data_IF_259800356997
#
_entry.id   IF_259800356997
#
_cell.length_a   1.000
_cell.length_b   1.000
_cell.length_c   1.000
_cell.angle_alpha   90.00
_cell.angle_beta   90.00
_cell.angle_gamma   90.00
#
_symmetry.space_group_name_H-M   'P 1'
#
loop_
_entity.id
_entity.type
_entity.pdbx_description
1 polymer ?
#
# COMPACT_ATOMS: atom_id res chain seq x y z
N UNK A 1 -2.60 10.08 -21.09
CA UNK A 1 -3.41 10.86 -21.01
C UNK A 1 -3.57 11.40 -19.20
N UNK A 2 -4.12 10.57 -18.47
CA UNK A 2 -5.00 11.25 -17.22
C UNK A 2 -4.29 11.73 -16.58
N UNK A 3 -2.08 11.50 -16.00
CA UNK A 3 -1.45 12.36 -15.28
C UNK A 3 -1.64 13.80 -15.94
N UNK A 4 -1.14 13.95 -17.64
CA UNK A 4 -1.20 15.05 -17.94
C UNK A 4 -2.37 16.03 -17.11
N UNK A 5 -3.35 15.56 -17.58
CA UNK A 5 -4.66 15.88 -17.31
C UNK A 5 -4.70 16.68 -15.44
N UNK A 6 -4.26 15.80 -14.77
CA UNK A 6 -4.29 16.18 -13.57
C UNK A 6 -3.34 17.63 -13.53
N UNK A 7 -1.51 17.11 -14.24
CA UNK A 7 -0.75 18.31 -14.04
C UNK A 7 -1.49 19.58 -14.50
N UNK A 8 -2.15 19.61 -15.62
CA UNK A 8 -2.80 20.65 -16.12
C UNK A 8 -3.63 21.74 -15.50
N UNK A 9 -4.37 21.17 -14.52
CA UNK A 9 -5.41 21.55 -13.61
C UNK A 9 -4.98 21.65 -12.04
N UNK A 10 -3.78 21.33 -11.88
CA UNK A 10 -2.75 20.99 -10.32
C UNK A 10 -1.60 22.06 -10.64
N UNK A 11 -1.02 22.19 -11.80
CA UNK A 11 0.03 22.87 -12.00
C UNK A 11 1.46 21.63 -11.78
N UNK A 12 1.43 21.10 -10.59
CA UNK A 12 2.30 19.48 -10.31
C UNK A 12 2.09 18.14 -11.45
N UNK A 13 3.34 17.63 -10.68
CA UNK A 13 3.12 15.83 -10.87
C UNK A 13 2.36 15.45 -9.81
N UNK A 14 1.60 14.00 -9.90
CA UNK A 14 1.05 13.49 -8.56
C UNK A 14 1.31 12.66 -7.40
N UNK A 15 3.20 12.57 -8.66
CA UNK A 15 4.34 11.74 -7.53
C UNK A 15 5.49 12.23 -8.04
N UNK A 16 6.15 12.53 -7.07
CA UNK A 16 7.54 13.23 -7.03
C UNK A 16 8.56 12.25 -6.25
N UNK A 17 9.85 12.16 -6.70
CA UNK A 17 10.68 11.31 -5.75
C UNK A 17 11.76 10.59 -6.73
N UNK A 18 12.50 9.72 -6.27
CA UNK A 18 13.63 8.87 -7.36
C UNK A 18 12.66 8.48 -8.21
N UNK A 19 12.88 7.73 -9.61
CA UNK A 19 12.24 7.19 -10.66
C UNK A 19 11.61 5.82 -10.46
N UNK A 20 12.68 4.78 -9.31
CA UNK A 20 12.11 3.95 -8.30
C UNK A 20 10.66 4.18 -7.67
N UNK A 21 10.94 5.20 -6.89
CA UNK A 21 9.36 5.02 -6.35
C UNK A 21 8.39 5.88 -7.09
N UNK A 22 8.74 6.84 -7.91
CA UNK A 22 7.78 7.23 -8.57
C UNK A 22 7.08 6.02 -9.51
N UNK A 23 7.71 4.58 -10.17
CA UNK A 23 7.45 3.52 -10.62
C UNK A 23 6.44 3.16 -9.69
N UNK A 24 6.66 2.64 -7.85
CA UNK A 24 6.68 2.19 -7.05
C UNK A 24 5.19 2.84 -6.48
N UNK A 25 5.22 4.01 -6.71
CA UNK A 25 4.10 5.43 -6.76
C UNK A 25 2.83 4.98 -7.45
N UNK A 26 3.31 4.85 -8.40
CA UNK A 26 2.63 4.68 -9.81
C UNK A 26 1.97 3.10 -10.10
N UNK A 27 2.14 1.87 -9.45
CA UNK A 27 1.82 0.71 -9.28
C UNK A 27 1.02 0.68 -7.90
N UNK A 28 1.41 1.01 -6.97
CA UNK A 28 0.43 0.63 -6.05
C UNK A 28 0.11 1.85 -4.91
N UNK A 29 0.24 2.94 -5.44
CA UNK A 29 -0.93 4.48 -4.60
C UNK A 29 -1.75 4.69 -5.28
N UNK A 30 -3.02 5.09 -4.50
CA UNK A 30 -3.72 6.32 -5.46
C UNK A 30 -3.29 7.44 -5.56
N UNK A 31 -3.73 8.15 -6.75
CA UNK A 31 -3.73 9.61 -6.76
C UNK A 31 -3.89 10.71 -5.43
N UNK A 32 -3.24 11.36 -5.57
CA UNK A 32 -3.57 12.90 -4.25
C UNK A 32 -4.48 13.23 -4.93
N UNK A 33 -6.01 13.33 -5.33
CA UNK A 33 -7.12 13.58 -5.97
C UNK A 33 -7.70 14.98 -5.09
N UNK A 34 -7.15 14.71 -3.96
CA UNK A 34 -7.75 16.62 -2.64
C UNK A 34 -7.80 17.70 -3.70
N UNK A 35 -7.08 17.95 -4.36
CA UNK A 35 -6.33 19.18 -5.03
C UNK A 35 -7.37 19.63 -6.28
N UNK A 36 -7.75 18.50 -6.86
CA UNK A 36 -8.63 18.55 -8.04
C UNK A 36 -9.88 19.46 -7.92
N UNK A 37 -10.24 20.47 -8.11
CA UNK A 37 -11.34 21.10 -7.88
C UNK A 37 -13.10 20.75 -8.04
N UNK A 38 -12.93 20.06 -9.28
CA UNK A 38 -14.02 19.72 -9.67
C UNK A 38 -14.52 18.33 -9.61
N UNK A 39 -15.64 17.93 -8.92
CA UNK A 39 -15.70 16.72 -8.62
C UNK A 39 -15.51 15.50 -9.77
N UNK A 40 -15.76 16.32 -10.95
CA UNK A 40 -16.61 15.79 -12.10
C UNK A 40 -15.22 15.06 -12.51
N UNK A 41 -14.55 16.66 -13.04
CA UNK A 41 -12.98 16.03 -13.52
C UNK A 41 -11.93 14.84 -12.59
N UNK A 42 -12.36 15.10 -11.37
CA UNK A 42 -11.68 14.30 -10.44
C UNK A 42 -11.65 12.34 -10.67
N UNK A 43 -13.21 12.07 -11.02
CA UNK A 43 -13.50 10.89 -11.39
C UNK A 43 -12.96 10.67 -13.11
N UNK A 44 -12.63 11.80 -13.70
CA UNK A 44 -12.28 11.46 -14.99
C UNK A 44 -11.15 11.35 -15.20
N UNK A 45 -9.95 11.88 -14.12
CA UNK A 45 -8.91 11.59 -13.81
C UNK A 45 -8.31 9.93 -13.13
N UNK A 46 -9.33 9.65 -12.13
CA UNK A 46 -9.58 8.55 -11.17
C UNK A 46 -9.70 7.41 -12.85
N UNK A 47 -10.48 7.52 -13.27
CA UNK A 47 -11.02 6.24 -14.57
C UNK A 47 -9.50 6.56 -15.17
N UNK A 48 -9.57 7.33 -16.29
CA UNK A 48 -8.00 7.54 -16.85
C UNK A 48 -6.77 6.84 -16.39
N UNK A 49 -6.80 7.14 -15.10
CA UNK A 49 -5.37 6.77 -14.44
C UNK A 49 -5.85 5.05 -13.05
N UNK A 50 -6.88 4.78 -13.59
CA UNK A 50 -6.80 3.22 -12.75
C UNK A 50 -6.09 2.12 -13.18
N UNK A 51 -5.42 0.93 -12.27
CA UNK A 51 -4.49 0.04 -12.07
C UNK A 51 -4.56 -0.81 -13.24
N UNK A 52 -5.99 -1.13 -13.25
CA UNK A 52 -6.10 -2.34 -14.10
C UNK A 52 -6.54 -1.62 -15.67
N UNK A 53 -5.91 -2.08 -16.75
CA UNK A 53 -6.29 -1.61 -17.93
C UNK A 53 -8.14 -1.56 -18.32
N UNK A 54 -8.58 -2.81 -17.20
CA UNK A 54 -9.97 -3.11 -17.72
C UNK A 54 -10.79 -1.71 -17.43
N UNK A 55 -10.54 -1.32 -15.76
CA UNK A 55 -11.02 -0.23 -15.43
C UNK A 55 -10.99 1.38 -16.16
N UNK A 56 -10.22 1.23 -17.09
CA UNK A 56 -9.49 2.49 -17.73
C UNK A 56 -10.61 2.60 -18.98
N UNK A 57 -10.42 3.95 -19.59
CA UNK A 57 -11.37 4.22 -20.84
C UNK A 57 -10.44 3.35 -21.71
N UNK A 58 -11.32 2.83 -22.66
CA UNK A 58 -10.87 1.25 -23.76
C UNK A 58 -10.74 2.50 -25.12
N UNK A 59 -11.13 3.93 -25.10
CA UNK A 59 -10.76 4.76 -26.71
C UNK A 59 -10.46 5.80 -25.88
N UNK A 60 -9.48 7.28 -26.66
CA UNK A 60 -9.78 8.49 -26.52
C UNK A 60 -11.74 8.82 -26.31
N UNK A 61 -11.88 8.29 -27.53
CA UNK A 61 -13.36 8.94 -28.07
C UNK A 61 -14.22 8.95 -26.57
N UNK A 62 -14.01 7.65 -25.92
CA UNK A 62 -14.93 7.37 -24.46
C UNK A 62 -14.03 8.57 -23.80
N UNK A 63 -13.14 8.93 -23.43
CA UNK A 63 -12.58 10.11 -22.52
C UNK A 63 -12.71 11.47 -23.14
N UNK A 64 -12.76 11.23 -24.10
CA UNK A 64 -13.51 12.91 -24.42
C UNK A 64 -14.89 12.63 -24.38
N UNK A 65 -15.62 12.07 -24.41
CA UNK A 65 -17.29 12.34 -24.24
C UNK A 65 -17.68 12.57 -22.69
N UNK A 66 -16.47 12.33 -21.99
CA UNK A 66 -17.00 11.75 -20.25
C UNK A 66 -16.49 13.43 -20.34
N UNK A 67 -15.39 14.42 -20.76
CA UNK A 67 -14.77 15.44 -20.34
C UNK A 67 -15.87 16.62 -21.15
N UNK A 68 -16.47 16.60 -22.12
CA UNK A 68 -17.35 17.09 -23.18
C UNK A 68 -19.11 16.79 -22.26
N UNK A 69 -19.41 16.01 -21.37
CA UNK A 69 -20.30 16.03 -20.49
C UNK A 69 -20.01 15.64 -18.82
N UNK A 70 -19.57 16.59 -17.97
CA UNK A 70 -18.72 16.44 -17.05
C UNK A 70 -20.12 15.78 -16.06
N UNK A 71 -20.91 16.63 -16.26
CA UNK A 71 -22.09 16.71 -15.51
C UNK A 71 -23.09 14.84 -15.65
N UNK A 72 -22.76 14.07 -16.63
CA UNK A 72 -23.46 13.07 -16.67
C UNK A 72 -23.17 12.10 -15.64
N UNK A 73 -24.05 11.36 -14.99
CA UNK A 73 -23.82 10.39 -14.26
C UNK A 73 -22.72 9.22 -14.40
N UNK A 74 -21.72 9.14 -14.39
CA UNK A 74 -21.01 7.91 -14.80
C UNK A 74 -21.50 7.16 -14.26
N UNK A 75 -21.91 6.08 -15.22
CA UNK A 75 -22.56 4.94 -14.57
C UNK A 75 -21.33 3.88 -13.96
N UNK A 76 -21.52 3.37 -12.57
CA UNK A 76 -20.17 2.78 -12.26
C UNK A 76 -20.13 1.97 -13.14
N UNK A 77 -19.34 1.30 -13.68
CA UNK A 77 -18.43 0.60 -14.46
C UNK A 77 -18.10 -0.60 -13.18
N UNK A 78 -18.99 -1.92 -12.66
CA UNK A 78 -18.76 -2.92 -12.28
C UNK A 78 -17.65 -3.62 -13.41
N UNK A 79 -16.14 -3.25 -13.01
CA UNK A 79 -15.40 -4.07 -13.08
C UNK A 79 -15.73 -5.38 -12.80
N UNK A 80 -15.45 -5.83 -14.51
CA UNK A 80 -16.49 -7.65 -14.13
C UNK A 80 -15.73 -8.61 -13.56
N UNK A 81 -15.86 -8.75 -12.20
CA UNK A 81 -15.12 -9.49 -11.57
C UNK A 81 -16.06 -11.00 -11.80
N UNK A 82 -15.86 -11.54 -13.36
CA UNK A 82 -15.57 -12.63 -13.68
C UNK A 82 -14.77 -13.52 -12.68
N UNK A 83 -15.37 -13.90 -11.59
CA UNK A 83 -14.61 -14.94 -11.08
C UNK A 83 -14.18 -16.14 -11.76
N UNK A 84 -12.87 -16.61 -11.81
CA UNK A 84 -12.54 -17.71 -12.80
C UNK A 84 -13.18 -19.16 -12.44
N UNK A 85 -14.20 -19.17 -11.99
CA UNK A 85 -14.65 -20.36 -11.16
C UNK A 85 -16.09 -21.40 -11.94
N UNK A 86 -15.87 -21.16 -13.37
CA UNK A 86 -16.27 -22.10 -14.72
C UNK A 86 -16.18 -23.66 -14.77
N UNK A 87 -15.13 -23.22 -14.53
CA UNK A 87 -14.40 -24.95 -14.31
C UNK A 87 -14.38 -25.99 -13.22
N UNK A 88 -14.54 -24.60 -12.28
CA UNK A 88 -14.59 -25.52 -10.63
C UNK A 88 -15.71 -25.95 -10.17
N UNK A 89 -17.00 -25.42 -10.53
CA UNK A 89 -18.11 -25.80 -10.04
C UNK A 89 -18.64 -27.04 -10.67
N UNK A 90 -18.19 -27.26 -12.36
CA UNK A 90 -18.41 -28.65 -12.84
C UNK A 90 -17.56 -29.58 -12.08
N UNK A 91 -16.38 -29.58 -11.10
CA UNK A 91 -15.88 -30.60 -10.70
C UNK A 91 -16.40 -30.51 -9.08
N UNK A 92 -17.27 -29.75 -8.59
CA UNK A 92 -17.65 -29.93 -7.44
C UNK A 92 -18.89 -30.44 -7.47
N UNK A 93 -19.54 -30.06 -8.58
CA UNK A 93 -20.93 -30.82 -9.41
C UNK A 93 -20.90 -32.46 -9.26
N UNK A 94 -19.79 -32.73 -9.56
CA UNK A 94 -19.63 -33.86 -10.47
C UNK A 94 -19.00 -34.71 -9.18
N UNK A 95 -18.17 -34.28 -8.19
CA UNK A 95 -18.27 -34.60 -6.99
C UNK A 95 -19.05 -34.88 -5.95
N UNK A 96 -20.56 -33.74 -5.86
CA UNK A 96 -21.46 -34.28 -5.26
C UNK A 96 -22.12 -34.99 -5.78
N UNK A 97 -22.79 -35.30 -7.32
CA UNK A 97 -23.18 -36.28 -7.49
C UNK A 97 -22.77 -37.96 -7.21
N UNK A 98 -21.40 -37.78 -7.25
CA UNK A 98 -20.77 -39.10 -7.18
C UNK A 98 -21.25 -39.41 -5.45
N UNK A 99 -20.95 -38.06 -4.48
CA UNK A 99 -20.86 -38.89 -3.37
C UNK A 99 -22.68 -38.99 -3.13
N UNK A 100 -23.39 -38.62 -3.47
CA UNK A 100 -24.72 -38.80 -2.98
C UNK A 100 -25.24 -40.16 -3.81
N UNK A 101 -24.45 -40.50 -4.73
CA UNK A 101 -24.81 -42.23 -5.61
C UNK A 101 -23.98 -42.86 -4.49
N UNK A 102 -23.00 -42.52 -4.15
CA UNK A 102 -22.11 -43.54 -3.40
C UNK A 102 -22.41 -43.24 -1.75
N UNK A 103 -22.97 -42.82 -1.49
CA UNK A 103 -24.21 -42.40 -0.03
C UNK A 103 -25.37 -42.92 -0.58
N UNK A 104 -26.09 -43.06 -1.34
CA UNK A 104 -27.49 -43.78 -1.84
C UNK A 104 -27.03 -45.77 -1.10
N UNK A 105 -25.91 -45.78 -2.06
CA UNK A 105 -25.50 -47.04 -1.77
C UNK A 105 -24.66 -47.72 -0.61
N UNK A 106 -24.27 -46.93 0.92
CA UNK A 106 -23.77 -47.29 1.87
C UNK A 106 -24.96 -47.01 2.73
N UNK A 107 -26.07 -46.04 2.55
CA UNK A 107 -27.11 -45.79 3.32
C UNK A 107 -28.09 -47.13 3.23
N UNK A 108 -28.06 -48.21 2.35
CA UNK A 108 -29.21 -49.04 2.26
C UNK A 108 -28.36 -50.24 3.12
N UNK A 109 -27.25 -49.98 3.28
CA UNK A 109 -26.61 -50.76 4.65
C UNK A 109 -25.96 -50.08 5.79
N UNK A 110 -26.74 -49.31 6.53
CA UNK A 110 -26.25 -48.39 7.76
C UNK A 110 -27.24 -47.70 8.57
N UNK A 111 -28.39 -49.01 9.21
CA UNK A 111 -29.27 -48.12 10.26
C UNK A 111 -28.66 -48.61 11.42
N UNK A 112 -28.10 -47.60 12.18
CA UNK A 112 -27.83 -48.08 13.95
C UNK A 112 -27.49 -46.64 14.28
N UNK A 113 -26.62 -45.56 13.23
CA UNK A 113 -26.30 -44.46 13.88
C UNK A 113 -27.24 -42.85 14.57
N UNK A 114 -28.57 -43.37 14.93
CA UNK A 114 -29.39 -41.92 14.90
C UNK A 114 -29.25 -41.17 16.08
N UNK A 115 -28.88 -41.33 17.05
CA UNK A 115 -29.53 -41.23 18.82
C UNK A 115 -28.27 -39.73 19.02
N UNK A 116 -27.16 -40.05 18.33
CA UNK A 116 -26.13 -38.59 18.67
C UNK A 116 -26.34 -37.65 17.96
N UNK A 117 -27.34 -37.46 17.55
CA UNK A 117 -27.38 -36.18 16.55
C UNK A 117 -28.29 -35.03 17.40
N UNK A 118 -29.43 -35.74 18.25
CA UNK A 118 -30.24 -34.95 18.75
C UNK A 118 -30.18 -34.04 19.77
N UNK A 119 -28.83 -34.61 20.84
CA UNK A 119 -28.53 -33.89 22.07
C UNK A 119 -27.36 -33.06 21.90
N UNK A 120 -26.76 -33.23 20.46
CA UNK A 120 -25.93 -32.54 19.98
C UNK A 120 -26.56 -30.97 19.40
N UNK A 121 -28.18 -31.17 19.03
CA UNK A 121 -29.19 -30.17 19.08
C UNK A 121 -29.35 -28.84 19.88
N UNK A 122 -30.05 -30.28 20.75
CA UNK A 122 -31.00 -29.54 22.29
C UNK A 122 -29.69 -29.20 23.10
N UNK A 123 -28.66 -29.51 22.94
CA UNK A 123 -26.77 -28.17 23.50
C UNK A 123 -26.46 -27.21 23.41
N UNK A 124 -27.31 -27.34 21.83
CA UNK A 124 -26.71 -25.85 21.03
C UNK A 124 -28.08 -24.91 21.08
N UNK A 125 -29.24 -25.25 21.35
CA UNK A 125 -30.52 -24.25 21.49
C UNK A 125 -30.24 -23.76 22.92
N UNK A 126 -29.98 -24.55 23.95
CA UNK A 126 -29.68 -23.90 25.44
C UNK A 126 -28.52 -23.61 25.51
N UNK A 127 -27.70 -23.15 24.36
CA UNK A 127 -26.54 -22.54 24.20
C UNK A 127 -26.44 -20.91 24.17
N UNK A 128 -27.66 -20.81 22.97
CA UNK A 128 -28.33 -19.51 22.42
C UNK A 128 -29.22 -18.79 22.95
N UNK A 129 -30.19 -19.43 23.91
CA UNK A 129 -31.38 -19.04 24.74
C UNK A 129 -30.39 -18.16 26.15
N UNK A 130 -29.56 -18.85 26.28
CA UNK A 130 -28.35 -18.72 27.35
C UNK A 130 -27.81 -16.97 27.42
N UNK A 131 -27.32 -17.17 25.70
CA UNK A 131 -26.90 -15.67 25.28
C UNK A 131 -27.97 -14.70 25.18
N UNK A 132 -28.90 -15.23 24.69
CA UNK A 132 -29.76 -14.52 24.46
C UNK A 132 -30.28 -13.11 25.62
N UNK A 133 -30.62 -13.95 26.89
CA UNK A 133 -30.81 -13.69 28.36
C UNK A 133 -29.87 -12.88 28.72
N UNK A 134 -28.49 -12.49 28.52
CA UNK A 134 -27.31 -12.19 29.11
C UNK A 134 -27.23 -10.95 28.60
N UNK A 135 -27.43 -10.62 27.28
CA UNK A 135 -27.53 -9.52 27.25
C UNK A 135 -28.93 -8.80 27.05
N UNK A 136 -30.17 -9.12 27.33
CA UNK A 136 -31.11 -8.63 28.30
C UNK A 136 -30.98 -8.17 29.61
N UNK A 137 -30.48 -9.06 30.05
CA UNK A 137 -29.70 -8.43 31.79
C UNK A 137 -28.85 -7.32 31.63
N UNK A 138 -28.04 -7.35 30.73
CA UNK A 138 -27.27 -6.64 30.26
C UNK A 138 -27.08 -4.77 29.92
N UNK A 139 -28.57 -5.09 29.37
CA UNK A 139 -29.51 -3.83 28.93
C UNK A 139 -30.19 -3.31 29.82
N UNK A 140 -30.72 -4.29 31.24
CA UNK A 140 -31.50 -3.73 32.07
C UNK A 140 -30.64 -3.29 33.09
N UNK A 141 -29.43 -3.72 33.24
CA UNK A 141 -28.32 -3.18 34.30
C UNK A 141 -28.08 -1.73 34.27
N UNK A 142 -28.15 -0.85 32.69
CA UNK A 142 -27.82 -0.11 32.26
C UNK A 142 -29.02 1.12 32.39
N UNK A 143 -30.13 1.06 32.41
CA UNK A 143 -31.27 1.63 32.65
C UNK A 143 -31.41 1.94 33.90
N UNK A 144 -31.18 0.99 34.75
CA UNK A 144 -30.99 1.19 36.52
C UNK A 144 -29.89 1.94 36.89
N UNK A 145 -28.84 1.66 36.45
CA UNK A 145 -27.82 2.86 36.54
C UNK A 145 -28.03 4.44 36.10
N UNK A 146 -28.50 4.27 34.90
CA UNK A 146 -29.13 5.64 34.11
C UNK A 146 -29.81 6.46 35.33
N UNK A 147 -30.88 5.72 35.73
CA UNK A 147 -31.78 6.15 36.44
C UNK A 147 -31.69 6.38 37.62
N UNK A 148 -30.56 5.87 38.12
CA UNK A 148 -29.79 6.33 39.38
C UNK A 148 -29.30 7.54 39.65
N UNK A 149 -28.38 8.08 38.22
CA UNK A 149 -27.57 9.13 38.42
C UNK A 149 -28.60 10.67 38.09
N UNK A 150 -30.14 10.78 37.55
CA UNK A 150 -31.16 11.07 37.49
C UNK A 150 -31.42 11.61 39.01
N UNK A 151 -31.49 10.68 39.95
CA UNK A 151 -31.95 10.72 41.19
C UNK A 151 -30.65 11.13 42.05
N UNK A 152 -29.61 11.15 42.12
CA UNK A 152 -28.78 12.20 43.01
C UNK A 152 -28.16 13.44 42.28
N UNK A 153 -28.52 13.95 41.14
CA UNK A 153 -28.08 15.01 40.51
C UNK A 153 -29.45 16.03 40.93
N UNK A 154 -30.56 15.11 41.31
CA UNK A 154 -31.95 16.06 41.51
C UNK A 154 -31.59 16.44 43.10
N UNK A 155 -31.56 15.15 43.86
CA UNK A 155 -31.25 15.70 45.26
C UNK A 155 -30.23 16.93 45.44
N UNK A 156 -28.93 16.53 45.30
CA UNK A 156 -27.95 17.60 44.93
C UNK A 156 -28.59 19.28 44.80
N UNK A 157 -29.28 19.16 43.99
CA UNK A 157 -30.00 20.23 43.68
C UNK A 157 -31.12 21.19 45.12
N UNK A 158 -31.38 20.06 45.51
CA UNK A 158 -31.91 20.57 46.83
C UNK A 158 -31.51 21.37 47.84
N UNK A 159 -30.38 20.08 48.07
CA UNK A 159 -29.21 20.43 49.15
C UNK A 159 -28.40 21.81 49.38
N UNK A 160 -28.06 22.28 47.34
CA UNK A 160 -27.10 23.31 47.41
C UNK A 160 -28.40 24.71 47.44
N UNK A 161 -29.56 24.73 47.39
CA UNK A 161 -30.12 25.43 47.52
C UNK A 161 -30.53 25.80 49.41
N UNK A 162 -30.35 24.81 50.26
CA UNK A 162 -30.80 25.34 51.68
C UNK A 162 -29.66 25.98 52.29
N UNK A 163 -27.93 25.45 51.67
CA UNK A 163 -26.58 26.32 51.77
C UNK A 163 -26.25 27.01 52.24
N UNK A 164 -27.18 27.84 50.73
CA UNK A 164 -26.84 29.14 50.83
C UNK A 164 -27.11 30.32 51.80
N UNK A 165 -27.51 29.83 52.57
CA UNK A 165 -27.75 31.12 53.65
C UNK A 165 -26.50 30.69 54.86
N UNK A 166 -25.29 30.81 54.98
CA UNK A 166 -24.37 30.35 55.98
C UNK A 166 -23.20 30.52 55.39
N UNK A 167 -22.50 31.68 54.76
CA UNK A 167 -21.29 32.73 55.37
C UNK A 167 -19.94 32.30 55.73
N UNK A 168 -19.31 32.27 54.45
CA UNK A 168 -17.69 33.44 55.05
C UNK A 168 -16.52 32.40 54.66
N UNK A 169 -15.62 32.75 53.95
CA UNK A 169 -14.38 32.97 54.01
C UNK A 169 -12.95 32.15 54.13
N UNK A 170 -12.03 32.94 53.17
CA UNK A 170 -10.58 32.46 53.34
C UNK A 170 -10.18 31.52 52.24
N UNK A 171 -8.62 32.17 51.60
CA UNK A 171 -7.61 31.24 50.31
C UNK A 171 -6.33 31.49 51.30
N UNK A 172 -4.83 31.45 50.59
CA UNK A 172 -4.83 30.99 49.32
C UNK A 172 -3.74 30.10 48.79
N UNK A 173 -2.93 30.51 47.73
CA UNK A 173 -1.60 29.97 47.88
C UNK A 173 -1.33 28.37 47.42
N UNK A 174 -0.35 27.53 46.75
CA UNK A 174 1.00 27.83 45.93
C UNK A 174 1.64 26.44 45.62
N UNK A 175 2.38 26.30 44.50
CA UNK A 175 3.25 26.93 43.46
C UNK A 175 4.67 25.96 42.87
N UNK A 176 4.89 25.81 41.60
CA UNK A 176 6.35 26.09 41.02
C UNK A 176 6.09 24.28 40.70
N UNK A 177 6.74 23.74 39.91
CA UNK A 177 7.74 24.20 38.43
C UNK A 177 9.02 23.39 38.07
N UNK A 178 9.42 23.42 36.76
CA UNK A 178 10.41 23.06 36.19
C UNK A 178 10.74 21.43 36.09
N UNK A 179 11.95 20.77 35.20
CA UNK A 179 12.81 21.27 34.39
C UNK A 179 13.26 20.83 33.35
N UNK A 180 14.19 21.19 33.11
CA UNK A 180 14.70 20.24 31.34
C UNK A 180 16.55 20.46 31.71
N UNK A 181 17.00 19.98 30.90
CA UNK A 181 18.66 19.40 30.45
C UNK A 181 18.52 18.63 29.37
N UNK A 182 19.46 18.16 28.13
CA UNK A 182 20.59 19.12 28.13
C UNK A 182 21.87 18.74 28.80
N UNK A 183 23.25 17.96 28.06
CA UNK A 183 23.61 18.66 26.87
C UNK A 183 24.98 18.22 25.98
N UNK A 184 25.53 18.77 24.70
CA UNK A 184 26.76 18.02 24.05
C UNK A 184 27.89 18.64 24.67
N UNK A 185 28.91 17.75 24.17
CA UNK A 185 30.38 18.32 23.99
C UNK A 185 31.36 17.46 23.28
N UNK A 186 32.18 17.87 23.00
CA UNK A 186 32.99 17.48 21.66
C UNK A 186 34.63 17.42 21.70
N UNK A 187 34.82 16.50 21.12
CA UNK A 187 36.34 16.26 20.69
C UNK A 187 38.15 16.04 21.35
N UNK A 188 38.45 15.20 20.48
CA UNK A 188 39.74 15.10 20.54
C UNK A 188 40.44 14.25 19.16
N UNK A 189 41.51 14.01 18.52
CA UNK A 189 42.01 13.08 17.58
C UNK A 189 43.19 12.28 17.83
N UNK A 190 43.75 10.84 17.80
CA UNK A 190 44.59 10.12 17.32
C UNK A 190 44.34 9.35 16.67
N UNK A 191 46.23 8.43 15.70
CA UNK A 191 45.94 8.00 14.63
C UNK A 191 46.70 7.14 15.13
N UNK A 192 46.68 5.82 15.35
CA UNK A 192 47.72 4.55 14.89
C UNK A 192 47.20 3.22 14.19
N UNK A 193 48.33 2.62 13.84
CA UNK A 193 47.45 1.62 12.80
C UNK A 193 47.41 0.08 14.03
N UNK A 194 46.64 -0.63 13.81
CA UNK A 194 47.12 -2.01 13.11
C UNK A 194 45.70 -3.29 13.21
N UNK A 195 45.65 -3.75 11.86
CA UNK A 195 44.84 -5.22 11.81
C UNK A 195 43.45 -5.19 12.13
N UNK A 196 42.75 -6.61 11.35
CA UNK A 196 41.12 -6.58 11.66
C UNK A 196 40.54 -5.90 11.71
N UNK A 197 39.71 -5.45 10.42
CA UNK A 197 38.91 -5.15 9.89
C UNK A 197 37.85 -5.61 8.94
N UNK A 198 37.29 -6.69 9.33
CA UNK A 198 35.89 -6.99 8.71
C UNK A 198 35.75 -6.07 7.12
N UNK A 199 35.33 -6.85 5.80
CA UNK A 199 35.18 -5.67 4.79
C UNK A 199 33.64 -4.88 5.00
N UNK A 200 32.98 -3.69 5.47
CA UNK A 200 32.68 -3.30 5.82
C UNK A 200 32.08 -2.30 3.69
N UNK A 201 31.26 -3.33 3.19
CA UNK A 201 31.16 -2.32 2.28
C UNK A 201 30.58 -1.68 2.07
N UNK A 202 30.71 -0.53 1.25
CA UNK A 202 30.65 0.84 1.24
C UNK A 202 29.73 0.95 -0.25
N UNK A 203 28.65 1.50 0.35
CA UNK A 203 27.49 1.79 -0.62
C UNK A 203 27.21 3.00 -0.38
N UNK A 204 27.87 3.63 -1.37
CA UNK A 204 27.69 5.31 -2.04
C UNK A 204 27.19 5.57 -3.18
N UNK A 205 26.34 6.43 -3.43
CA UNK A 205 25.70 7.08 -4.44
C UNK A 205 26.09 8.57 -4.90
N UNK A 206 26.40 8.12 -6.43
CA UNK A 206 27.82 9.51 -6.99
C UNK A 206 27.56 8.85 -8.47
N UNK A 207 28.88 9.47 -9.44
CA UNK A 207 29.07 9.08 -10.70
C UNK A 207 30.40 8.51 -10.70
N UNK A 208 30.86 7.98 -11.70
CA UNK A 208 31.61 7.02 -12.33
C UNK A 208 32.51 6.86 -13.39
N UNK A 209 33.40 7.51 -13.71
CA UNK A 209 34.00 8.07 -15.06
C UNK A 209 34.74 6.45 -15.80
N UNK A 210 34.55 5.81 -16.79
CA UNK A 210 35.20 4.85 -16.89
C UNK A 210 35.72 4.84 -18.74
N UNK A 211 36.09 6.80 -18.59
CA UNK A 211 36.46 6.93 -20.12
C UNK A 211 35.34 6.69 -21.36
N UNK A 212 35.00 4.92 -22.12
CA UNK A 212 34.00 5.31 -22.74
C UNK A 212 32.78 5.58 -22.55
N UNK A 213 32.05 5.34 -21.06
CA UNK A 213 30.91 5.62 -20.34
C UNK A 213 31.22 6.32 -19.14
N UNK A 214 29.85 6.89 -18.63
CA UNK A 214 29.24 7.06 -17.42
C UNK A 214 28.75 6.78 -16.42
N UNK A 215 28.38 6.29 -15.48
CA UNK A 215 27.59 5.68 -14.75
C UNK A 215 26.98 6.73 -13.91
N UNK A 216 25.60 6.83 -13.32
CA UNK A 216 25.22 7.76 -12.32
C UNK A 216 24.53 6.62 -11.67
N UNK A 217 24.51 6.72 -10.22
CA UNK A 217 23.69 5.47 -9.51
C UNK A 217 24.44 5.42 -8.09
N UNK A 218 23.75 4.01 -7.19
CA UNK A 218 24.34 3.21 -6.21
C UNK A 218 25.77 2.69 -6.43
N UNK A 219 26.89 2.98 -6.05
CA UNK A 219 28.16 2.30 -6.30
C UNK A 219 28.79 1.39 -5.00
N UNK A 220 28.83 -0.34 -5.22
CA UNK A 220 29.44 -0.56 -3.77
C UNK A 220 30.95 -1.13 -4.16
N UNK A 221 31.66 -0.85 -3.06
CA UNK A 221 33.14 -0.89 -3.64
C UNK A 221 33.85 0.17 -4.99
N UNK A 222 33.07 1.06 -5.02
CA UNK A 222 33.35 1.90 -6.16
C UNK A 222 33.10 1.71 -7.58
N UNK A 223 32.12 0.19 -7.41
CA UNK A 223 31.71 0.12 -9.07
C UNK A 223 30.26 -0.44 -8.99
N UNK A 224 29.28 0.13 -9.91
CA UNK A 224 27.91 -0.02 -10.58
C UNK A 224 27.37 -1.46 -9.36
N UNK A 225 26.40 -0.75 -8.53
CA UNK A 225 25.36 -1.83 -7.64
C UNK A 225 24.52 -1.12 -7.70
N UNK A 226 23.11 -0.55 -8.43
CA UNK A 226 22.02 -0.30 -8.61
C UNK A 226 20.80 -0.62 -9.08
N UNK A 227 19.57 -1.03 -8.43
CA UNK A 227 18.60 -1.49 -9.38
C UNK A 227 18.07 -0.25 -10.35
N UNK A 228 18.38 0.40 -10.37
CA UNK A 228 18.25 1.56 -11.42
C UNK A 228 19.11 2.16 -12.08
N UNK A 229 20.41 2.56 -11.85
CA UNK A 229 21.48 2.89 -12.41
C UNK A 229 21.33 3.54 -13.80
N UNK A 230 22.16 5.07 -14.49
CA UNK A 230 21.99 4.51 -15.80
C UNK A 230 23.71 5.10 -16.20
N UNK A 231 23.46 4.02 -16.82
CA UNK A 231 25.11 4.32 -17.63
C UNK A 231 24.70 5.19 -18.97
N UNK A 232 25.56 6.25 -19.21
CA UNK A 232 25.61 6.67 -20.79
C UNK A 232 26.95 6.93 -21.46
N UNK A 233 27.17 6.37 -22.69
CA UNK A 233 28.26 6.26 -23.79
C UNK A 233 28.84 7.61 -24.12
N UNK A 234 29.79 7.59 -24.18
CA UNK A 234 30.86 8.78 -24.90
C UNK A 234 31.26 8.03 -26.14
N UNK A 235 31.86 7.18 -26.36
CA UNK A 235 32.17 6.66 -27.13
C UNK A 235 31.71 5.14 -27.70
N UNK A 236 31.57 4.90 -28.92
CA UNK A 236 31.10 3.61 -29.46
C UNK A 236 31.59 2.50 -28.40
N UNK A 237 30.75 1.75 -28.07
CA UNK A 237 31.42 0.40 -26.94
C UNK A 237 30.30 0.02 -26.50
N UNK A 238 30.96 -1.68 -26.77
CA UNK A 238 29.94 -3.04 -25.91
C UNK A 238 29.44 -2.72 -24.67
N UNK A 239 27.91 -2.27 -24.84
CA UNK A 239 27.50 -2.54 -23.84
C UNK A 239 27.22 -3.23 -22.36
N UNK A 240 27.87 -4.42 -22.49
CA UNK A 240 28.72 -5.45 -21.49
C UNK A 240 29.42 -6.37 -22.10
N UNK A 241 29.99 -6.85 -21.49
CA UNK A 241 31.15 -7.76 -22.46
C UNK A 241 29.80 -9.14 -22.07
N UNK A 242 29.60 -9.18 -21.32
CA UNK A 242 28.34 -10.42 -21.03
C UNK A 242 27.18 -10.64 -21.89
N UNK A 243 27.33 -9.64 -22.63
CA UNK A 243 25.78 -9.53 -23.40
C UNK A 243 25.91 -10.68 -24.72
N UNK A 244 24.98 -11.58 -24.57
CA UNK A 244 25.50 -12.60 -26.15
C UNK A 244 24.82 -12.17 -27.44
N UNK A 245 24.33 -10.96 -27.12
CA UNK A 245 24.16 -10.19 -28.54
C UNK A 245 24.91 -9.39 -28.70
N UNK A 246 26.29 -9.22 -27.80
CA UNK A 246 27.67 -8.32 -28.51
C UNK A 246 26.34 -6.69 -28.59
N UNK A 247 26.06 -6.80 -28.02
CA UNK A 247 25.07 -4.81 -28.27
C UNK A 247 26.35 -3.82 -28.09
N UNK A 248 26.51 -3.07 -29.19
CA UNK A 248 26.97 -1.50 -29.12
C UNK A 248 26.21 -0.75 -29.21
N UNK A 249 26.44 0.48 -28.01
CA UNK A 249 25.93 1.18 -27.49
C UNK A 249 26.65 2.54 -28.40
N UNK A 250 26.45 3.62 -28.93
CA UNK A 250 26.72 4.94 -29.33
C UNK A 250 27.33 6.09 -28.96
N UNK A 251 27.96 7.28 -29.32
CA UNK A 251 27.97 8.38 -28.05
C UNK A 251 26.81 8.95 -28.28
N UNK A 252 26.44 8.84 -26.79
CA UNK A 252 25.28 9.56 -26.37
C UNK A 252 23.97 8.62 -26.59
N UNK A 253 24.46 7.08 -26.75
CA UNK A 253 23.08 6.57 -26.51
C UNK A 253 23.56 6.46 -24.60
N UNK A 254 21.97 5.52 -24.06
CA UNK A 254 22.76 5.27 -22.54
C UNK A 254 21.23 4.04 -22.26
N UNK A 255 22.02 3.41 -21.04
CA UNK A 255 21.24 1.92 -20.60
C UNK A 255 20.82 2.55 -19.16
N UNK A 256 19.36 2.43 -18.76
CA UNK A 256 18.37 2.42 -17.32
C UNK A 256 18.29 1.22 -17.25
N UNK A 257 19.23 0.54 -16.02
CA UNK A 257 18.91 -0.62 -15.45
C UNK A 257 19.17 -1.35 -13.90
N UNK A 258 19.22 -2.53 -13.82
CA UNK A 258 19.89 -2.80 -12.62
C UNK A 258 21.24 -3.54 -12.77
N UNK A 259 22.50 -3.33 -11.91
CA UNK A 259 23.57 -3.11 -12.42
C UNK A 259 23.80 -4.38 -10.71
N UNK A 260 25.15 -5.10 -11.23
CA UNK A 260 25.35 -6.06 -9.96
C UNK A 260 27.14 -5.59 -10.36
N UNK A 261 27.91 -5.48 -8.95
CA UNK A 261 29.34 -5.63 -8.85
C UNK A 261 30.33 -5.22 -10.37
N UNK A 262 29.40 -4.19 -10.64
CA UNK A 262 30.05 -3.48 -12.36
C UNK A 262 29.04 -3.99 -13.49
N UNK A 263 28.88 -4.92 -13.61
CA UNK A 263 28.25 -5.52 -14.79
C UNK A 263 26.85 -4.85 -14.59
N UNK A 264 25.80 -5.14 -15.97
CA UNK A 264 24.29 -4.80 -16.67
C UNK A 264 24.16 -6.25 -15.83
N UNK A 265 22.67 -6.26 -15.17
CA UNK A 265 21.52 -7.53 -15.05
C UNK A 265 20.75 -7.37 -15.90
N UNK A 266 20.16 -6.18 -16.14
CA UNK A 266 18.74 -5.90 -16.87
C UNK A 266 18.54 -4.45 -17.15
N UNK A 267 18.10 -4.14 -18.46
CA UNK A 267 18.19 -2.51 -18.51
C UNK A 267 17.41 -2.43 -19.89
N UNK A 268 16.80 -0.97 -20.00
CA UNK A 268 16.13 -0.75 -21.14
C UNK A 268 17.36 0.58 -21.46
N UNK A 269 18.07 0.46 -23.24
CA UNK A 269 18.26 0.42 -23.97
C UNK A 269 17.93 1.95 -24.43
N UNK A 270 18.49 2.85 -24.45
CA UNK A 270 17.81 4.49 -25.54
C UNK A 270 18.97 4.90 -26.32
N UNK A 271 18.63 5.63 -27.32
CA UNK A 271 19.34 5.94 -28.20
C UNK A 271 19.68 7.30 -27.29
N UNK A 272 21.05 7.98 -28.15
CA UNK A 272 20.39 9.68 -28.21
C UNK A 272 19.88 10.44 -28.42
N UNK A 273 18.56 9.71 -28.94
CA UNK A 273 17.30 10.68 -29.45
C UNK A 273 16.82 10.19 -28.30
N UNK A 274 16.67 9.36 -27.04
CA UNK A 274 15.69 9.52 -26.37
C UNK A 274 14.74 8.11 -26.54
N UNK A 275 14.76 7.81 -27.88
CA UNK A 275 14.09 6.57 -28.04
C UNK A 275 14.82 4.64 -27.42
N UNK A 276 13.52 4.11 -27.40
CA UNK A 276 14.08 2.72 -27.22
C UNK A 276 14.75 2.06 -28.00
N UNK A 277 16.21 1.82 -27.94
CA UNK A 277 16.47 0.78 -29.35
C UNK A 277 16.48 -0.60 -28.58
N UNK A 278 16.06 -0.92 -27.42
CA UNK A 278 15.37 -2.28 -27.32
C UNK A 278 15.87 -2.41 -26.08
N UNK A 279 15.45 -3.72 -25.08
CA UNK A 279 15.58 -4.38 -23.38
C UNK A 279 16.77 -5.47 -23.91
N UNK A 280 17.46 -5.33 -22.59
CA UNK A 280 18.95 -5.94 -22.40
C UNK A 280 18.42 -7.19 -20.99
N UNK A 281 18.88 -7.80 -21.04
CA UNK A 281 18.59 -8.94 -20.05
C UNK A 281 20.00 -10.09 -20.45
N UNK A 282 20.85 -10.29 -19.08
CA UNK A 282 22.06 -11.08 -19.03
C UNK A 282 22.03 -11.89 -18.16
N UNK A 283 21.97 -11.50 -16.79
CA UNK A 283 21.43 -12.04 -15.40
C UNK A 283 22.30 -11.33 -14.57
N UNK A 284 22.67 -12.08 -13.12
CA UNK A 284 23.65 -12.13 -12.27
C UNK A 284 24.78 -12.55 -12.60
#
# INVERSE_FOLDING_TARGET
MGIMLYQFIVGSLPFEGTMAEIIKKQINEKLPLKNVPYKAIRRIIEKATAKKQQDRYQSASEMRVDLEHPLKPMNPHKGQHRSSTSGIWWLISALLLACLAGYLLIFQSSDEDKDRYEDRRESIEREKDRDENRDKDNQKAKEETDSTYQMEVSQAKQDSLQNLAKGKQATPKKEKKQKVSSRRTSGAAYSESSSQQRERSTMTTGTKNFGYATFRGALKNGMPHDVNGRLTFKTSHIIDSRDPKGRVAEPGDYVIGEFSDGHLVQGIWYGSDHQVKGSIIIGK
#
